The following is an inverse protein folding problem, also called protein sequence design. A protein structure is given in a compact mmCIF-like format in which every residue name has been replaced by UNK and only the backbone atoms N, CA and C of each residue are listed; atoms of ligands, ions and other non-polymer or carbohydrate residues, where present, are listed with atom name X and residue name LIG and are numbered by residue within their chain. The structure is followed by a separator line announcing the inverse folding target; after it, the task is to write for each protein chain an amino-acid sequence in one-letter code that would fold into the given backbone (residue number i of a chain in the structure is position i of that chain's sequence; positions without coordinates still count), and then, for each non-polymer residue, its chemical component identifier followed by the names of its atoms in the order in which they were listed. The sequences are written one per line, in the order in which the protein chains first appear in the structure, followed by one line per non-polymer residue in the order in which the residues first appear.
data_IF_402921227620
#
_entry.id   IF_402921227620
#
_cell.length_a   1.000
_cell.length_b   1.000
_cell.length_c   1.000
_cell.angle_alpha   90.00
_cell.angle_beta   90.00
_cell.angle_gamma   90.00
#
_symmetry.space_group_name_H-M   'P 1'
#
loop_
_entity.id
_entity.type
_entity.pdbx_description
1 polymer ?
#
# COMPACT_ATOMS: atom_id res chain seq x y z
N UNK A 1 63.33 21.33 -140.87
CA UNK A 1 64.25 22.47 -139.58
C UNK A 1 62.64 23.27 -139.21
N UNK A 2 61.54 22.97 -139.57
CA UNK A 2 59.92 23.44 -139.19
C UNK A 2 59.64 22.60 -137.58
N UNK A 3 59.89 21.70 -137.63
CA UNK A 3 59.48 20.83 -136.37
C UNK A 3 59.58 20.92 -135.31
N UNK A 4 61.12 21.72 -134.91
CA UNK A 4 61.54 21.73 -133.39
C UNK A 4 61.37 22.77 -133.00
N UNK A 5 60.14 23.60 -133.63
CA UNK A 5 59.90 25.08 -132.33
C UNK A 5 58.29 24.70 -131.88
N UNK A 6 57.49 24.22 -132.62
CA UNK A 6 56.18 23.69 -132.07
C UNK A 6 55.92 23.26 -130.87
N UNK A 7 56.77 22.44 -130.08
CA UNK A 7 56.91 21.58 -129.29
C UNK A 7 56.79 22.25 -127.94
N UNK A 8 57.65 23.37 -127.98
CA UNK A 8 57.71 24.06 -126.87
C UNK A 8 56.64 24.90 -125.75
N UNK A 9 56.03 24.78 -127.09
CA UNK A 9 54.80 25.97 -126.61
C UNK A 9 53.30 24.57 -126.02
N UNK A 10 53.57 23.12 -125.80
CA UNK A 10 52.74 21.95 -126.08
C UNK A 10 52.79 21.85 -124.64
N UNK A 11 53.76 23.20 -122.70
CA UNK A 11 54.08 22.03 -122.14
C UNK A 11 53.53 23.33 -121.01
N UNK A 12 53.18 24.41 -121.43
CA UNK A 12 52.40 25.55 -120.53
C UNK A 12 50.65 25.36 -120.70
N UNK A 13 49.82 24.45 -120.12
CA UNK A 13 49.01 24.78 -120.12
C UNK A 13 48.58 25.72 -118.79
N UNK A 14 48.16 27.18 -119.16
CA UNK A 14 47.88 28.13 -118.44
C UNK A 14 46.67 27.67 -117.47
N UNK A 15 46.97 27.64 -116.14
CA UNK A 15 45.76 27.11 -115.44
C UNK A 15 45.03 28.17 -114.72
N UNK A 16 44.28 28.77 -116.10
CA UNK A 16 42.72 29.79 -115.77
C UNK A 16 41.94 28.57 -114.28
N UNK A 17 42.61 28.87 -112.74
CA UNK A 17 41.86 28.47 -112.00
C UNK A 17 40.73 29.40 -111.51
N UNK A 18 39.69 29.35 -112.48
CA UNK A 18 38.32 30.42 -112.27
C UNK A 18 38.04 30.02 -110.59
N UNK A 19 37.77 30.78 -109.66
CA UNK A 19 37.46 31.87 -108.33
C UNK A 19 36.24 31.81 -108.86
N UNK A 20 35.01 30.58 -108.77
CA UNK A 20 33.70 31.23 -109.01
C UNK A 20 32.75 31.51 -107.88
N UNK A 21 32.03 32.21 -107.78
CA UNK A 21 30.94 32.20 -106.47
C UNK A 21 29.60 31.52 -107.06
N UNK A 22 29.47 30.68 -108.07
CA UNK A 22 28.34 29.91 -108.14
C UNK A 22 28.50 28.84 -107.24
N UNK A 23 27.21 29.05 -106.57
CA UNK A 23 26.90 27.84 -105.87
C UNK A 23 26.18 26.80 -106.46
N UNK A 24 26.01 26.28 -107.96
CA UNK A 24 25.52 25.45 -108.53
C UNK A 24 26.36 24.77 -109.44
N UNK A 25 27.78 25.15 -109.60
CA UNK A 25 28.40 24.07 -110.18
C UNK A 25 29.07 23.10 -109.20
N UNK A 26 29.07 21.93 -110.12
CA UNK A 26 29.53 20.45 -109.34
C UNK A 26 31.11 20.38 -109.45
N UNK A 27 31.97 20.89 -108.29
CA UNK A 27 33.46 21.88 -108.02
C UNK A 27 34.60 20.53 -107.72
N UNK A 28 35.70 20.58 -109.32
CA UNK A 28 36.92 19.99 -109.03
C UNK A 28 37.54 21.35 -107.91
N UNK A 29 37.00 22.46 -107.54
CA UNK A 29 37.85 23.57 -107.20
C UNK A 29 37.47 24.11 -105.49
N UNK A 30 38.29 24.81 -105.00
CA UNK A 30 38.41 25.39 -103.69
C UNK A 30 37.66 26.50 -103.76
N UNK A 31 36.49 26.57 -102.79
CA UNK A 31 35.76 27.75 -102.51
C UNK A 31 36.38 28.80 -101.75
N UNK A 32 35.89 29.89 -101.29
CA UNK A 32 36.28 31.43 -100.68
C UNK A 32 34.98 31.61 -100.36
N UNK A 33 35.09 31.81 -98.57
CA UNK A 33 33.58 32.66 -98.36
C UNK A 33 33.13 34.06 -98.76
N UNK A 34 32.38 34.73 -99.93
CA UNK A 34 32.21 35.97 -100.26
C UNK A 34 32.46 37.08 -99.30
N UNK A 35 32.19 37.31 -98.48
CA UNK A 35 31.64 37.62 -96.97
C UNK A 35 33.42 37.99 -96.10
N UNK A 36 33.96 36.93 -96.39
CA UNK A 36 35.32 36.86 -95.28
C UNK A 36 36.05 36.69 -96.00
N UNK A 37 36.52 36.32 -97.37
CA UNK A 37 37.54 35.96 -98.00
C UNK A 37 38.33 35.42 -97.79
N UNK A 38 38.20 34.30 -97.00
CA UNK A 38 38.72 33.31 -96.23
C UNK A 38 38.50 31.90 -97.48
N UNK A 39 39.30 31.04 -97.44
CA UNK A 39 38.59 29.34 -98.15
C UNK A 39 37.93 28.78 -96.83
N UNK A 40 36.86 28.44 -98.01
CA UNK A 40 35.43 27.79 -97.07
C UNK A 40 36.08 26.39 -97.30
N UNK A 41 36.47 25.61 -96.02
CA UNK A 41 37.22 24.66 -95.90
C UNK A 41 35.53 24.13 -94.58
N UNK A 42 34.60 23.72 -95.68
CA UNK A 42 33.15 23.08 -95.08
C UNK A 42 33.94 21.84 -93.99
N UNK A 43 34.31 22.58 -93.03
CA UNK A 43 34.31 21.80 -91.66
C UNK A 43 33.10 21.45 -90.93
N UNK A 44 32.55 19.89 -91.54
CA UNK A 44 31.11 19.71 -91.15
C UNK A 44 30.73 19.42 -89.89
N UNK A 45 31.38 20.19 -89.00
CA UNK A 45 30.65 20.05 -87.18
C UNK A 45 31.26 21.14 -86.74
N UNK A 46 30.79 22.58 -86.78
CA UNK A 46 30.59 22.94 -85.74
C UNK A 46 29.76 23.10 -84.55
N UNK A 47 29.95 23.34 -83.59
CA UNK A 47 29.44 22.72 -82.35
C UNK A 47 27.96 23.49 -82.12
N UNK A 48 27.68 24.44 -82.89
CA UNK A 48 26.51 25.36 -83.07
C UNK A 48 25.34 24.89 -83.76
N UNK A 49 25.92 23.66 -84.15
CA UNK A 49 24.30 22.89 -84.62
C UNK A 49 23.68 21.94 -83.88
N UNK A 50 24.12 21.88 -82.77
CA UNK A 50 24.23 20.70 -81.52
C UNK A 50 23.51 21.82 -80.17
N UNK A 51 23.62 22.76 -79.92
CA UNK A 51 23.40 23.74 -79.23
C UNK A 51 21.84 24.53 -79.41
N UNK A 52 20.75 23.60 -78.73
CA UNK A 52 19.94 24.16 -78.91
C UNK A 52 19.81 25.42 -77.97
N UNK A 53 18.89 26.16 -78.46
CA UNK A 53 18.08 27.28 -77.85
C UNK A 53 17.16 26.46 -77.05
N UNK A 54 17.30 27.20 -75.59
CA UNK A 54 16.75 26.50 -74.65
C UNK A 54 14.91 26.83 -75.05
N UNK A 55 14.11 25.50 -74.87
CA UNK A 55 12.64 25.54 -75.11
C UNK A 55 12.14 26.56 -73.92
N UNK A 56 11.00 26.82 -74.00
CA UNK A 56 10.09 28.03 -73.15
C UNK A 56 10.35 27.84 -72.32
N UNK A 57 10.72 26.78 -71.83
CA UNK A 57 10.98 27.01 -70.03
C UNK A 57 12.04 25.96 -69.26
N UNK A 58 13.30 26.72 -69.32
CA UNK A 58 14.45 27.14 -68.46
C UNK A 58 14.63 28.62 -68.86
N UNK A 59 15.37 29.43 -67.60
CA UNK A 59 15.27 31.25 -67.70
C UNK A 59 16.33 31.86 -67.36
N UNK A 60 17.19 31.05 -68.20
CA UNK A 60 18.82 32.02 -68.02
C UNK A 60 19.60 31.95 -69.47
N UNK A 61 18.57 31.27 -70.49
CA UNK A 61 18.75 31.54 -72.43
C UNK A 61 20.66 31.21 -72.40
N UNK A 62 21.32 30.53 -71.43
CA UNK A 62 22.23 29.72 -71.95
C UNK A 62 22.20 28.96 -72.93
N UNK A 63 22.94 28.76 -73.96
CA UNK A 63 23.04 27.67 -75.20
C UNK A 63 23.29 26.07 -73.99
N UNK A 64 23.30 25.41 -74.63
CA UNK A 64 23.51 23.78 -74.17
C UNK A 64 23.61 23.04 -75.03
N UNK A 65 23.89 22.04 -75.06
CA UNK A 65 23.47 20.24 -75.65
C UNK A 65 23.03 19.61 -74.90
N UNK A 66 21.57 19.18 -74.96
CA UNK A 66 21.22 18.02 -74.15
C UNK A 66 21.37 17.09 -74.09
N UNK A 67 21.28 15.97 -73.66
CA UNK A 67 22.14 14.88 -73.24
C UNK A 67 20.96 13.73 -73.73
N UNK A 68 20.59 13.06 -74.51
CA UNK A 68 19.54 12.04 -74.89
C UNK A 68 20.28 10.78 -73.98
N UNK A 69 19.03 10.00 -73.79
CA UNK A 69 18.64 8.79 -73.24
C UNK A 69 17.63 7.73 -73.98
N UNK A 70 17.91 6.94 -73.65
CA UNK A 70 17.45 5.63 -74.09
C UNK A 70 16.56 4.73 -73.49
N UNK A 71 14.87 5.11 -73.71
CA UNK A 71 13.50 4.40 -72.59
C UNK A 71 14.18 2.96 -72.70
N UNK A 72 13.97 2.33 -71.95
CA UNK A 72 14.31 0.62 -72.16
C UNK A 72 13.23 0.50 -70.77
N UNK A 73 12.00 -0.37 -71.05
CA UNK A 73 11.51 -1.49 -70.13
C UNK A 73 12.17 -2.28 -69.17
N UNK A 74 12.70 -2.98 -69.74
CA UNK A 74 13.63 -4.57 -68.96
C UNK A 74 15.02 -3.74 -69.06
N UNK A 75 15.64 -3.69 -67.97
CA UNK A 75 16.94 -4.00 -67.36
C UNK A 75 17.98 -4.79 -67.80
N UNK A 76 18.43 -4.21 -69.62
CA UNK A 76 19.06 -4.94 -70.24
C UNK A 76 20.46 -4.16 -70.04
N UNK A 77 21.67 -4.58 -70.23
CA UNK A 77 22.74 -4.03 -71.20
C UNK A 77 22.78 -3.49 -72.32
N UNK A 78 23.16 -2.39 -72.57
CA UNK A 78 23.01 -1.59 -73.72
C UNK A 78 24.72 -1.12 -74.42
N UNK A 79 25.48 -1.72 -73.60
CA UNK A 79 26.81 -1.98 -74.15
C UNK A 79 27.76 -3.89 -73.81
N UNK A 80 27.87 -4.46 -74.54
CA UNK A 80 28.63 -6.07 -74.88
C UNK A 80 29.98 -6.22 -74.54
N UNK A 81 30.72 -4.78 -74.65
CA UNK A 81 31.93 -5.58 -73.89
C UNK A 81 32.75 -4.39 -72.99
N UNK A 82 33.70 -4.38 -72.79
CA UNK A 82 34.35 -3.03 -72.11
C UNK A 82 35.23 -1.96 -72.95
N UNK A 83 34.94 -0.88 -72.49
CA UNK A 83 35.41 0.22 -73.45
C UNK A 83 34.20 0.68 -74.07
N UNK A 84 33.15 0.27 -74.56
CA UNK A 84 32.31 0.58 -75.57
C UNK A 84 31.55 1.71 -74.54
N UNK A 85 30.76 2.56 -75.14
CA UNK A 85 29.64 3.74 -74.87
C UNK A 85 28.33 2.86 -74.79
N UNK A 86 27.76 3.12 -73.03
CA UNK A 86 26.49 3.10 -72.63
C UNK A 86 26.11 4.10 -72.92
N UNK A 87 24.66 4.40 -73.49
CA UNK A 87 23.50 5.64 -73.60
C UNK A 87 23.19 5.34 -71.63
N UNK A 88 22.45 6.91 -71.92
CA UNK A 88 21.79 7.03 -70.68
C UNK A 88 20.75 6.22 -70.65
N UNK A 89 20.15 5.34 -69.70
CA UNK A 89 18.83 4.88 -69.74
C UNK A 89 17.70 5.33 -68.90
N UNK A 90 16.52 5.21 -69.29
CA UNK A 90 15.48 5.77 -68.52
C UNK A 90 14.33 4.54 -68.42
N UNK A 91 13.16 4.55 -67.70
CA UNK A 91 12.17 3.56 -67.15
C UNK A 91 10.99 4.32 -68.22
N UNK A 92 10.15 3.25 -68.47
CA UNK A 92 8.37 3.75 -69.20
C UNK A 92 8.27 4.64 -68.77
N UNK A 93 8.65 4.88 -67.43
CA UNK A 93 7.87 6.63 -67.00
C UNK A 93 8.95 7.91 -66.82
N UNK A 94 10.07 7.49 -67.17
CA UNK A 94 11.23 8.61 -67.73
C UNK A 94 12.01 8.90 -66.47
N UNK A 95 11.91 7.88 -65.70
CA UNK A 95 12.83 8.00 -64.53
C UNK A 95 14.14 7.64 -64.56
N UNK A 96 15.54 8.23 -64.44
CA UNK A 96 16.65 7.43 -65.01
C UNK A 96 16.99 6.21 -64.16
N UNK A 97 17.53 5.53 -65.06
CA UNK A 97 17.72 4.06 -64.21
C UNK A 97 19.28 3.84 -63.98
N UNK A 98 19.22 4.43 -62.22
CA UNK A 98 20.37 4.15 -62.01
C UNK A 98 20.72 2.92 -60.71
N UNK A 99 22.15 2.09 -61.08
CA UNK A 99 22.05 1.06 -59.83
C UNK A 99 22.99 1.42 -58.99
N UNK A 100 22.73 1.92 -57.81
CA UNK A 100 23.64 2.12 -56.39
C UNK A 100 24.42 1.13 -56.44
N UNK A 101 26.00 1.13 -56.21
CA UNK A 101 26.57 0.66 -55.89
C UNK A 101 27.21 -0.02 -54.45
N UNK A 102 26.61 1.46 -53.56
CA UNK A 102 27.02 1.71 -52.58
C UNK A 102 26.08 2.64 -51.54
N UNK A 103 25.42 2.41 -50.86
CA UNK A 103 24.67 3.48 -49.84
C UNK A 103 23.45 3.75 -49.88
N UNK A 104 22.71 2.78 -50.19
CA UNK A 104 21.20 3.11 -49.59
C UNK A 104 20.18 2.90 -50.57
N UNK A 105 19.09 1.98 -51.23
CA UNK A 105 17.69 2.35 -51.61
C UNK A 105 17.12 3.21 -51.32
N UNK A 106 15.67 3.48 -51.38
CA UNK A 106 14.56 4.05 -50.35
C UNK A 106 14.34 2.97 -49.75
N UNK A 107 13.71 3.39 -48.53
CA UNK A 107 13.44 2.24 -47.56
C UNK A 107 12.34 1.55 -47.69
N UNK A 108 12.05 0.28 -47.97
CA UNK A 108 11.06 -0.57 -48.61
C UNK A 108 10.06 -0.22 -47.10
N UNK A 109 8.64 0.24 -47.43
CA UNK A 109 7.78 0.35 -46.33
C UNK A 109 7.21 -1.30 -46.50
N UNK A 110 7.09 -1.70 -45.32
CA UNK A 110 6.38 -3.08 -45.06
C UNK A 110 5.00 -2.66 -44.53
N UNK A 111 3.56 -3.42 -45.20
CA UNK A 111 2.68 -3.29 -45.00
C UNK A 111 2.23 -3.54 -43.60
N UNK A 112 1.59 -3.02 -42.24
CA UNK A 112 1.47 -3.37 -41.54
C UNK A 112 0.84 -4.87 -41.62
N UNK A 113 1.52 -5.68 -40.93
CA UNK A 113 0.70 -6.96 -40.52
C UNK A 113 1.75 -8.51 -41.59
N UNK A 114 2.41 -7.76 -42.83
CA UNK A 114 2.74 -8.71 -43.49
C UNK A 114 4.17 -9.66 -42.84
N UNK A 115 4.21 -11.15 -43.11
CA UNK A 115 4.82 -11.77 -42.17
C UNK A 115 5.69 -12.22 -44.00
N UNK A 116 6.86 -11.87 -44.02
CA UNK A 116 7.74 -11.94 -44.56
C UNK A 116 8.94 -12.65 -44.40
N UNK A 117 9.24 -13.88 -44.85
CA UNK A 117 10.54 -14.66 -44.57
C UNK A 117 12.14 -14.23 -44.84
N UNK A 118 11.61 -13.10 -46.11
CA UNK A 118 13.01 -12.63 -46.30
C UNK A 118 12.73 -10.94 -46.49
N UNK A 119 13.28 -10.39 -45.64
CA UNK A 119 13.11 -9.29 -44.87
C UNK A 119 13.81 -8.23 -45.75
N UNK A 120 13.37 -7.91 -47.19
CA UNK A 120 14.23 -6.55 -48.06
C UNK A 120 14.15 -5.11 -47.79
N UNK A 121 15.48 -4.97 -47.01
CA UNK A 121 15.03 -3.40 -46.12
C UNK A 121 15.89 -3.13 -45.09
N UNK A 122 16.04 -2.04 -44.32
CA UNK A 122 16.65 -1.92 -42.88
C UNK A 122 15.29 -2.11 -42.38
N UNK A 123 16.07 -3.85 -41.47
CA UNK A 123 15.20 -4.00 -40.98
C UNK A 123 15.82 -3.55 -39.18
N UNK A 124 15.45 -3.01 -37.88
CA UNK A 124 15.91 -2.78 -36.51
C UNK A 124 16.92 -3.82 -36.46
N UNK A 125 18.23 -3.52 -36.43
CA UNK A 125 19.10 -4.31 -36.24
C UNK A 125 19.57 -3.78 -34.55
N UNK A 126 19.78 -4.75 -33.45
CA UNK A 126 20.33 -5.03 -32.46
C UNK A 126 21.56 -5.72 -31.96
N UNK A 127 22.26 -5.48 -31.35
CA UNK A 127 23.61 -6.64 -30.44
C UNK A 127 23.50 -7.15 -29.70
N UNK A 128 22.85 -8.55 -29.32
CA UNK A 128 23.27 -9.20 -28.03
C UNK A 128 24.67 -9.03 -27.22
N UNK A 129 24.74 -10.04 -25.73
CA UNK A 129 25.88 -10.47 -25.76
C UNK A 129 27.05 -11.12 -26.62
N UNK A 130 26.82 -11.49 -27.74
CA UNK A 130 27.64 -11.95 -28.58
C UNK A 130 27.75 -10.89 -29.62
N UNK A 131 28.36 -9.85 -29.60
CA UNK A 131 28.56 -8.44 -30.40
C UNK A 131 28.32 -8.96 -32.25
N UNK A 132 26.92 -9.60 -31.99
CA UNK A 132 26.29 -9.95 -33.73
C UNK A 132 24.91 -9.30 -33.95
N UNK A 133 25.22 -7.81 -34.81
CA UNK A 133 24.03 -7.23 -34.90
C UNK A 133 22.76 -8.24 -36.08
N UNK A 134 22.24 -8.12 -35.03
CA UNK A 134 20.77 -9.25 -35.76
C UNK A 134 19.63 -8.60 -35.80
N UNK A 135 18.83 -8.79 -36.54
CA UNK A 135 17.20 -8.50 -36.52
C UNK A 135 16.43 -8.71 -35.73
N UNK A 136 15.81 -7.86 -35.40
CA UNK A 136 14.93 -8.22 -34.11
C UNK A 136 13.76 -9.28 -34.21
N UNK A 137 13.53 -9.98 -33.36
CA UNK A 137 12.95 -11.35 -33.54
C UNK A 137 11.98 -11.81 -32.79
N UNK A 138 10.89 -12.75 -32.67
CA UNK A 138 10.54 -13.48 -31.15
C UNK A 138 11.62 -14.66 -30.41
N UNK A 139 12.70 -15.31 -31.57
CA UNK A 139 13.52 -15.93 -30.82
C UNK A 139 15.12 -14.48 -30.03
N UNK A 140 14.90 -13.58 -30.40
CA UNK A 140 16.20 -11.97 -30.31
C UNK A 140 15.33 -10.88 -30.10
N UNK A 141 14.47 -11.45 -28.73
CA UNK A 141 13.78 -9.37 -28.86
C UNK A 141 14.53 -8.55 -28.28
N UNK A 142 14.11 -7.31 -28.57
CA UNK A 142 14.87 -5.83 -27.89
C UNK A 142 14.87 -6.09 -25.93
N UNK A 143 16.36 -5.65 -25.61
CA UNK A 143 16.17 -5.75 -24.19
C UNK A 143 14.98 -4.79 -23.77
N UNK A 144 14.03 -5.36 -23.31
CA UNK A 144 13.21 -4.19 -22.20
C UNK A 144 13.52 -4.17 -20.95
N UNK A 145 14.16 -3.43 -20.10
CA UNK A 145 15.34 -3.03 -19.48
C UNK A 145 14.06 -2.37 -18.73
N UNK A 146 13.30 -2.82 -17.50
CA UNK A 146 12.69 -1.73 -16.51
C UNK A 146 13.66 -1.27 -15.73
N UNK A 147 14.28 0.02 -15.81
CA UNK A 147 15.28 0.47 -14.88
C UNK A 147 14.59 0.42 -13.45
N UNK A 148 15.53 0.61 -12.66
CA UNK A 148 15.71 0.22 -11.19
C UNK A 148 15.27 1.74 -10.31
N UNK A 149 13.93 1.89 -10.17
CA UNK A 149 14.06 2.96 -9.34
C UNK A 149 12.48 3.46 -9.70
N UNK A 150 12.07 3.31 -10.99
CA UNK A 150 10.93 3.82 -11.88
C UNK A 150 9.65 3.05 -11.92
N UNK A 151 8.85 3.45 -11.38
CA UNK A 151 7.51 2.52 -11.31
C UNK A 151 7.26 1.39 -10.23
N UNK A 152 6.43 1.27 -9.72
CA UNK A 152 5.81 0.22 -9.25
C UNK A 152 5.07 -1.06 -10.08
N UNK A 153 5.16 -2.17 -9.78
CA UNK A 153 4.91 -3.04 -11.10
C UNK A 153 3.30 -2.81 -11.06
N UNK A 154 3.37 -1.97 -12.08
CA UNK A 154 2.44 -1.39 -12.45
C UNK A 154 0.91 -3.13 -12.32
N UNK A 155 -0.08 -2.66 -11.49
CA UNK A 155 -1.47 -3.24 -11.53
C UNK A 155 -1.02 -4.90 -12.29
N UNK A 156 -0.91 -6.07 -11.32
CA UNK A 156 -0.81 -7.01 -12.05
C UNK A 156 -1.76 -7.37 -12.86
N UNK A 157 -2.13 -6.97 -13.94
CA UNK A 157 -2.97 -7.49 -15.19
C UNK A 157 -2.77 -8.62 -15.69
N UNK A 158 -3.76 -9.31 -15.92
CA UNK A 158 -3.69 -10.72 -16.73
C UNK A 158 -2.87 -10.89 -17.99
N UNK A 159 -1.11 -10.74 -17.24
CA UNK A 159 0.04 -10.68 -18.25
C UNK A 159 0.71 -12.07 -18.38
N UNK A 160 -0.05 -12.99 -19.08
CA UNK A 160 0.65 -14.39 -19.36
C UNK A 160 1.55 -14.56 -19.72
N UNK A 161 2.74 -14.69 -18.96
CA UNK A 161 4.43 -15.26 -19.63
C UNK A 161 5.27 -14.16 -18.72
N UNK A 162 4.90 -13.22 -18.25
CA UNK A 162 6.01 -12.64 -16.89
C UNK A 162 6.03 -13.42 -15.41
N UNK A 163 7.07 -14.26 -15.54
CA UNK A 163 7.53 -14.52 -14.15
C UNK A 163 8.28 -13.43 -13.92
N UNK A 164 7.82 -13.03 -12.37
CA UNK A 164 8.22 -12.32 -11.66
C UNK A 164 9.15 -12.36 -10.51
N UNK A 165 9.29 -13.98 -10.35
CA UNK A 165 10.31 -14.89 -9.55
C UNK A 165 9.74 -14.63 -8.18
N UNK A 166 10.32 -14.72 -7.27
CA UNK A 166 9.91 -14.41 -5.68
C UNK A 166 9.97 -13.46 -5.37
N UNK A 167 8.87 -12.63 -4.91
CA UNK A 167 8.86 -11.09 -4.71
C UNK A 167 9.02 -10.84 -2.87
N UNK A 168 10.26 -10.56 -3.07
CA UNK A 168 10.78 -10.16 -1.58
C UNK A 168 10.00 -8.51 -1.23
N UNK A 169 9.18 -8.90 -0.15
CA UNK A 169 8.74 -7.72 0.45
C UNK A 169 9.94 -6.75 1.54
N UNK A 170 11.05 -6.50 0.94
CA UNK A 170 11.93 -5.79 1.84
C UNK A 170 11.19 -4.52 2.69
N UNK A 171 10.68 -5.06 3.97
CA UNK A 171 10.15 -3.51 4.79
C UNK A 171 11.44 -2.45 4.89
N UNK A 172 10.54 -1.27 3.86
CA UNK A 172 11.37 0.03 3.77
C UNK A 172 9.89 0.62 4.66
N UNK A 173 10.98 1.78 5.19
CA UNK A 173 9.98 1.69 7.05
C UNK A 173 8.31 2.68 6.96
N UNK A 174 7.96 2.56 8.19
CA UNK A 174 6.85 2.72 8.78
C UNK A 174 5.65 1.90 7.79
N UNK A 175 5.58 0.78 7.85
CA UNK A 175 3.91 -0.33 7.61
C UNK A 175 3.89 0.20 5.78
N UNK A 176 4.52 -0.98 5.11
CA UNK A 176 3.77 -1.50 3.60
C UNK A 176 2.75 -1.81 4.30
N UNK A 177 1.83 -1.08 3.99
CA UNK A 177 0.21 -1.72 4.54
C UNK A 177 -0.16 -2.82 3.65
N UNK A 178 0.70 -4.08 3.91
CA UNK A 178 -0.23 -5.53 4.19
C UNK A 178 -1.36 -5.51 5.11
N UNK A 179 -2.12 -5.21 5.32
CA UNK A 179 -3.17 -4.98 6.26
C UNK A 179 -2.81 -5.61 7.41
N UNK A 180 -2.64 -4.24 8.08
CA UNK A 180 -2.42 -4.84 9.58
C UNK A 180 -3.65 -4.18 10.44
N UNK A 181 -4.68 -5.40 10.53
CA UNK A 181 -5.72 -5.01 11.53
C UNK A 181 -5.41 -3.89 12.41
N UNK A 182 -5.65 -3.49 12.77
CA UNK A 182 -5.35 -1.94 13.63
C UNK A 182 -6.60 -2.32 14.90
N UNK A 183 -7.55 -2.66 14.26
CA UNK A 183 -8.92 -2.72 15.55
C UNK A 183 -9.08 -4.44 16.07
N UNK A 184 -9.63 -4.46 17.01
CA UNK A 184 -10.68 -5.90 17.81
C UNK A 184 -11.23 -6.21 16.85
N UNK A 185 -11.35 -7.61 16.32
CA UNK A 185 -12.88 -8.40 15.53
C UNK A 185 -12.68 -8.02 14.43
N UNK A 186 -11.83 -7.81 13.14
CA UNK A 186 -12.03 -7.44 11.64
C UNK A 186 -12.58 -8.45 11.13
N UNK A 187 -13.89 -7.80 10.55
CA UNK A 187 -14.15 -8.71 9.62
C UNK A 187 -12.83 -9.29 8.35
N UNK A 188 -13.48 -10.61 7.48
CA UNK A 188 -12.35 -11.22 7.12
C UNK A 188 -12.60 -10.35 5.79
N UNK A 189 -11.51 -9.30 5.62
CA UNK A 189 -10.73 -8.88 4.13
C UNK A 189 -10.46 -9.83 3.54
N UNK A 190 -10.71 -10.32 2.16
CA UNK A 190 -10.10 -11.00 1.49
C UNK A 190 -8.89 -11.09 0.99
N UNK A 191 -7.96 -10.25 1.24
CA UNK A 191 -6.49 -10.08 0.93
C UNK A 191 -5.59 -10.52 2.06
N UNK A 192 -4.52 -11.01 1.53
CA UNK A 192 -3.44 -11.59 2.10
C UNK A 192 -2.92 -11.43 3.61
N UNK A 193 -3.46 -12.36 4.73
CA UNK A 193 -3.19 -12.23 5.95
C UNK A 193 -1.85 -12.85 6.46
N UNK A 194 -0.40 -12.22 6.72
CA UNK A 194 0.47 -12.80 6.87
C UNK A 194 0.37 -13.07 8.62
N UNK A 195 0.97 -13.88 8.72
CA UNK A 195 0.78 -14.90 9.67
C UNK A 195 1.55 -14.10 11.34
N UNK A 196 2.61 -13.28 11.10
CA UNK A 196 3.21 -12.70 12.06
C UNK A 196 2.76 -11.71 13.33
N UNK A 197 1.57 -11.57 13.45
CA UNK A 197 0.61 -10.80 14.32
C UNK A 197 0.11 -11.67 15.64
N UNK A 198 0.09 -12.46 15.58
CA UNK A 198 -0.30 -13.52 16.53
C UNK A 198 -1.84 -12.70 16.38
N UNK A 199 -2.91 -13.25 15.57
CA UNK A 199 -4.22 -13.35 15.74
C UNK A 199 -4.81 -14.61 14.91
N UNK A 200 -5.45 -15.35 15.63
CA UNK A 200 -6.68 -16.59 15.71
C UNK A 200 -7.62 -16.44 14.79
N UNK A 201 -8.38 -17.42 13.89
CA UNK A 201 -9.53 -17.06 13.21
C UNK A 201 -10.63 -17.27 14.26
N UNK A 202 -11.70 -17.50 14.72
CA UNK A 202 -12.55 -17.57 15.20
C UNK A 202 -13.73 -18.46 15.03
N UNK A 203 -13.59 -18.44 13.32
CA UNK A 203 -15.27 -19.28 12.50
C UNK A 203 -15.27 -18.09 12.01
N UNK A 204 -15.87 -16.67 12.23
CA UNK A 204 -15.99 -15.90 11.77
C UNK A 204 -15.43 -14.16 11.39
N UNK A 205 -14.54 -13.84 12.46
CA UNK A 205 -13.60 -12.81 12.57
C UNK A 205 -12.29 -13.08 13.01
N UNK A 206 -11.51 -12.55 12.61
CA UNK A 206 -9.55 -12.63 12.90
C UNK A 206 -9.87 -11.92 14.67
N UNK A 207 -9.69 -12.41 15.58
CA UNK A 207 -9.35 -12.03 16.91
C UNK A 207 -7.46 -11.73 17.01
N UNK A 208 -7.29 -11.08 17.90
CA UNK A 208 -5.56 -11.14 18.62
C UNK A 208 -5.64 -12.16 19.15
N UNK A 209 -4.81 -12.89 19.35
CA UNK A 209 -3.92 -13.95 20.42
C UNK A 209 -3.36 -13.57 21.26
N UNK A 210 -4.59 -12.69 22.09
CA UNK A 210 -4.50 -12.25 23.99
C UNK A 210 -3.75 -13.78 24.62
N UNK A 211 -2.31 -13.11 24.65
CA UNK A 211 -1.62 -14.52 25.16
C UNK A 211 -2.10 -15.38 26.64
N UNK A 212 -3.25 -15.77 26.73
CA UNK A 212 -3.47 -16.42 27.80
C UNK A 212 -4.03 -17.76 27.36
N UNK A 213 -3.54 -18.39 26.95
CA UNK A 213 -4.17 -19.90 26.65
C UNK A 213 -4.88 -20.79 27.73
N UNK A 214 -4.65 -20.06 29.45
CA UNK A 214 -5.25 -20.50 30.34
C UNK A 214 -6.11 -19.60 30.58
N UNK A 215 -6.76 -18.32 30.01
CA UNK A 215 -7.41 -17.28 31.24
C UNK A 215 -8.92 -17.03 30.50
N UNK A 216 -10.19 -17.98 31.24
CA UNK A 216 -11.47 -17.45 30.70
C UNK A 216 -11.36 -16.07 31.38
N UNK A 217 -11.62 -15.32 29.63
CA UNK A 217 -12.22 -13.47 30.03
C UNK A 217 -13.54 -13.77 30.13
N UNK A 218 -13.79 -13.85 31.76
CA UNK A 218 -15.14 -13.58 32.34
C UNK A 218 -15.34 -11.73 32.16
N UNK A 219 -15.78 -11.24 31.27
CA UNK A 219 -16.44 -10.15 30.89
C UNK A 219 -17.64 -9.26 32.16
N UNK A 220 -18.45 -10.35 32.32
CA UNK A 220 -19.28 -10.06 33.48
C UNK A 220 -19.42 -11.53 34.34
N UNK A 221 -19.85 -11.63 34.98
CA UNK A 221 -20.59 -12.46 36.24
C UNK A 221 -21.63 -12.39 36.20
N UNK A 222 -22.88 -12.98 35.01
CA UNK A 222 -24.00 -12.81 35.82
C UNK A 222 -24.42 -14.18 36.48
N UNK A 223 -24.81 -14.22 37.32
CA UNK A 223 -25.01 -15.46 38.11
C UNK A 223 -26.25 -16.77 37.35
N UNK A 224 -27.30 -16.49 36.23
CA UNK A 224 -27.92 -17.00 35.58
C UNK A 224 -28.94 -17.84 36.11
N UNK A 225 -29.39 -18.87 35.93
CA UNK A 225 -30.75 -19.71 36.30
C UNK A 225 -30.49 -21.43 35.98
N UNK A 226 -29.56 -21.52 34.93
CA UNK A 226 -29.58 -23.12 34.53
C UNK A 226 -29.05 -23.75 35.71
N UNK A 227 -29.22 -25.23 35.02
CA UNK A 227 -28.57 -25.97 36.65
C UNK A 227 -27.30 -25.75 36.89
N UNK A 228 -26.42 -25.89 35.52
CA UNK A 228 -24.83 -25.18 35.83
C UNK A 228 -24.45 -24.16 36.35
N UNK A 229 -25.24 -22.88 36.43
CA UNK A 229 -24.94 -21.64 36.09
C UNK A 229 -25.16 -21.64 37.90
N UNK A 230 -24.26 -20.72 38.34
CA UNK A 230 -23.67 -20.01 40.07
C UNK A 230 -25.12 -19.08 40.49
N UNK A 231 -26.20 -18.75 40.06
CA UNK A 231 -27.38 -18.18 40.43
C UNK A 231 -28.67 -19.21 41.05
N UNK A 232 -28.86 -18.88 41.58
CA UNK A 232 -30.78 -19.63 41.93
C UNK A 232 -31.34 -18.99 41.93
N UNK A 233 -32.44 -19.39 40.43
CA UNK A 233 -33.95 -18.46 40.95
C UNK A 233 -34.40 -19.23 42.41
N UNK A 234 -34.96 -18.25 42.95
CA UNK A 234 -35.62 -18.27 44.67
C UNK A 234 -36.77 -19.54 43.98
N UNK A 235 -37.19 -20.49 44.51
CA UNK A 235 -37.93 -21.80 44.84
C UNK A 235 -39.36 -20.83 44.96
N UNK A 236 -40.06 -21.85 44.80
CA UNK A 236 -41.59 -20.88 44.38
C UNK A 236 -41.97 -21.00 46.49
N UNK A 237 -41.29 -19.65 46.92
CA UNK A 237 -42.09 -18.33 47.20
C UNK A 237 -41.13 -17.48 47.86
N UNK A 238 -40.80 -16.11 46.98
CA UNK A 238 -40.79 -15.01 47.18
C UNK A 238 -40.86 -13.92 46.33
N UNK A 239 -41.53 -14.68 45.29
CA UNK A 239 -42.69 -13.29 44.59
C UNK A 239 -41.78 -12.11 43.46
N UNK A 240 -40.93 -12.03 43.55
CA UNK A 240 -39.73 -10.98 42.91
C UNK A 240 -38.83 -11.29 41.15
N UNK A 241 -38.80 -12.44 41.68
CA UNK A 241 -38.10 -13.22 40.37
C UNK A 241 -36.59 -13.16 39.73
N UNK A 242 -35.79 -12.45 41.39
CA UNK A 242 -34.93 -11.95 41.42
C UNK A 242 -33.43 -13.16 41.21
N UNK A 243 -32.61 -13.27 40.70
CA UNK A 243 -31.83 -13.57 40.62
C UNK A 243 -30.69 -13.75 41.57
N UNK A 244 -29.83 -14.58 42.76
CA UNK A 244 -29.41 -14.81 43.98
C UNK A 244 -28.30 -15.64 43.67
N UNK A 245 -27.21 -15.40 44.28
CA UNK A 245 -26.04 -16.42 44.85
C UNK A 245 -26.18 -16.71 46.51
N UNK A 246 -26.73 -17.67 46.63
CA UNK A 246 -26.70 -18.35 48.13
C UNK A 246 -25.17 -18.16 48.64
N UNK A 247 -25.60 -17.81 50.27
CA UNK A 247 -24.65 -17.59 50.53
C UNK A 247 -24.09 -18.89 51.73
N UNK A 248 -23.00 -19.42 51.63
CA UNK A 248 -22.74 -20.92 52.06
C UNK A 248 -22.81 -20.52 53.82
N UNK A 249 -23.49 -20.66 55.12
CA UNK A 249 -22.73 -20.99 56.14
C UNK A 249 -21.93 -22.01 56.99
N UNK A 250 -21.46 -22.55 57.41
CA UNK A 250 -20.88 -23.94 58.00
C UNK A 250 -21.46 -23.66 59.42
N UNK A 251 -22.51 -25.16 59.51
CA UNK A 251 -22.92 -25.70 60.54
C UNK A 251 -22.09 -25.96 61.71
N UNK A 252 -21.64 -25.41 63.22
CA UNK A 252 -21.66 -25.75 64.73
C UNK A 252 -22.04 -26.08 65.42
N UNK A 253 -22.59 -27.09 66.33
CA UNK A 253 -23.15 -27.30 67.29
C UNK A 253 -22.92 -26.88 68.42
N UNK A 254 -21.68 -26.26 68.58
CA UNK A 254 -21.08 -25.61 69.92
C UNK A 254 -20.74 -24.29 69.32
N UNK A 255 -20.69 -22.96 70.02
CA UNK A 255 -19.76 -21.93 69.70
C UNK A 255 -18.59 -21.20 69.77
N UNK A 256 -17.56 -21.40 68.68
CA UNK A 256 -16.26 -21.56 69.05
C UNK A 256 -15.76 -21.38 67.75
N UNK A 257 -14.71 -19.93 67.67
CA UNK A 257 -13.99 -19.66 66.59
C UNK A 257 -13.91 -20.53 65.83
N UNK A 258 -13.59 -20.25 64.32
CA UNK A 258 -13.25 -21.28 63.44
C UNK A 258 -12.25 -21.09 62.22
N UNK A 259 -11.53 -19.54 62.71
CA UNK A 259 -10.65 -19.08 62.06
C UNK A 259 -9.83 -18.47 62.67
N UNK A 260 -8.52 -18.04 62.51
CA UNK A 260 -7.86 -17.45 63.45
C UNK A 260 -8.27 -15.98 63.20
N UNK A 261 -7.52 -14.83 63.92
CA UNK A 261 -7.53 -13.73 63.68
C UNK A 261 -6.72 -13.15 62.26
N UNK A 262 -7.61 -12.20 61.75
CA UNK A 262 -7.07 -11.93 60.18
C UNK A 262 -6.66 -12.65 59.32
N UNK A 263 -7.88 -14.06 59.79
CA UNK A 263 -8.69 -14.65 58.61
C UNK A 263 -9.95 -15.01 58.15
N UNK A 264 -10.41 -15.18 56.89
CA UNK A 264 -11.56 -15.14 56.84
C UNK A 264 -12.50 -16.45 58.31
N UNK A 265 -13.50 -15.41 58.71
CA UNK A 265 -14.45 -15.98 59.33
C UNK A 265 -15.90 -16.25 58.40
N UNK A 266 -16.57 -17.64 57.99
CA UNK A 266 -17.93 -17.69 57.72
C UNK A 266 -18.60 -17.41 58.79
N UNK A 267 -19.93 -16.68 57.76
CA UNK A 267 -20.83 -17.28 58.91
C UNK A 267 -21.10 -18.80 59.65
N UNK A 268 -21.46 -18.43 60.70
CA UNK A 268 -22.00 -19.91 61.67
C UNK A 268 -23.12 -20.31 61.71
N UNK A 269 -23.94 -21.58 61.63
CA UNK A 269 -24.98 -21.95 62.30
C UNK A 269 -25.65 -23.06 63.20
N UNK A 270 -26.33 -22.98 64.14
CA UNK A 270 -26.91 -23.81 65.08
C UNK A 270 -27.01 -25.44 64.13
N UNK A 271 -27.17 -26.68 65.18
CA UNK A 271 -27.79 -27.51 64.56
C UNK A 271 -29.35 -27.41 64.32
N UNK A 272 -29.93 -26.10 64.73
CA UNK A 272 -31.30 -26.29 64.46
C UNK A 272 -31.49 -24.71 62.94
N UNK A 273 -30.42 -24.35 62.71
CA UNK A 273 -30.25 -23.59 61.65
C UNK A 273 -30.12 -22.41 61.76
N UNK A 274 -30.17 -21.62 63.60
CA UNK A 274 -30.21 -20.18 63.59
C UNK A 274 -28.73 -19.67 63.23
N UNK A 275 -28.69 -18.62 62.60
CA UNK A 275 -27.09 -17.56 62.95
C UNK A 275 -26.54 -17.60 64.30
N UNK A 276 -25.11 -18.13 64.65
CA UNK A 276 -24.93 -17.42 66.13
C UNK A 276 -24.42 -16.52 65.85
N UNK A 277 -24.87 -15.49 66.76
CA UNK A 277 -24.76 -14.16 67.24
C UNK A 277 -24.17 -14.08 68.50
N UNK A 278 -23.07 -13.17 69.30
CA UNK A 278 -22.94 -12.71 70.38
C UNK A 278 -23.66 -11.64 70.34
N UNK A 279 -24.31 -11.69 71.69
CA UNK A 279 -25.02 -10.99 72.66
C UNK A 279 -24.01 -10.24 73.65
N UNK A 280 -23.54 -9.10 73.24
CA UNK A 280 -23.23 -8.27 74.50
C UNK A 280 -23.97 -8.14 76.14
N UNK A 281 -24.00 -9.17 77.16
CA UNK A 281 -24.81 -9.01 78.21
C UNK A 281 -24.81 -7.67 78.94
N UNK A 282 -26.05 -7.11 79.55
CA UNK A 282 -25.89 -5.76 80.24
C UNK A 282 -24.70 -6.62 81.85
N UNK A 283 -23.80 -5.95 82.07
CA UNK A 283 -22.72 -6.64 82.78
C UNK A 283 -22.80 -5.71 84.19
N UNK A 284 -22.90 -6.10 85.42
CA UNK A 284 -22.87 -5.64 86.91
C UNK A 284 -21.91 -5.16 87.18
N UNK A 285 -21.98 -4.11 86.78
CA UNK A 285 -20.06 -2.99 87.52
C UNK A 285 -20.15 -3.99 89.29
N UNK A 286 -19.06 -4.67 89.50
CA UNK A 286 -18.88 -4.99 91.23
C UNK A 286 -18.40 -3.80 91.96
N UNK A 287 -18.01 -3.00 91.20
CA UNK A 287 -17.06 -1.78 92.13
C UNK A 287 -18.09 -0.72 92.37
N UNK A 288 -19.64 -0.53 92.00
CA UNK A 288 -20.34 -0.16 92.67
C UNK A 288 -21.28 -0.80 92.37
N UNK A 289 -21.63 -1.98 93.08
CA UNK A 289 -22.23 -2.99 93.68
C UNK A 289 -22.15 -3.51 95.05
N UNK A 290 -23.12 -4.01 95.94
CA UNK A 290 -22.21 -4.17 97.55
C UNK A 290 -23.35 -5.47 97.76
N UNK A 291 -23.23 -6.66 98.15
CA UNK A 291 -23.48 -7.53 98.75
C UNK A 291 -23.88 -7.48 100.24
N UNK A 292 -23.15 -6.77 101.19
CA UNK A 292 -23.41 -6.17 102.06
C UNK A 292 -24.06 -5.21 102.72
N UNK A 293 -24.93 -5.90 103.47
CA UNK A 293 -26.14 -4.55 104.07
C UNK A 293 -25.66 -3.79 104.75
N UNK A 294 -26.18 -2.76 104.05
CA UNK A 294 -26.14 -1.19 104.59
C UNK A 294 -26.94 -0.54 105.23
N UNK A 295 -26.39 -0.75 107.31
CA UNK A 295 -27.18 -0.16 107.53
C UNK A 295 -27.75 1.15 107.86
N UNK A 296 -28.45 2.16 108.41
CA UNK A 296 -29.49 3.11 108.62
C UNK A 296 -27.72 4.28 108.91
N UNK A 297 -28.35 5.07 108.27
CA UNK A 297 -26.96 6.46 108.04
C UNK A 297 -25.80 6.20 107.06
N UNK A 298 -25.74 4.71 106.43
CA UNK A 298 -24.41 4.43 106.04
C UNK A 298 -24.39 4.70 104.57
N UNK A 299 -23.47 4.85 104.24
CA UNK A 299 -23.31 5.63 102.72
C UNK A 299 -22.67 4.38 101.78
N UNK A 300 -22.97 4.24 100.77
CA UNK A 300 -21.41 2.99 99.75
C UNK A 300 -21.33 3.82 98.44
N UNK A 301 -20.02 4.03 98.39
CA UNK A 301 -19.56 4.83 97.43
C UNK A 301 -18.78 3.73 96.41
N UNK A 302 -19.16 3.63 95.79
CA UNK A 302 -18.28 2.37 94.55
C UNK A 302 -17.41 3.19 93.83
N UNK A 303 -16.75 2.69 92.84
CA UNK A 303 -15.43 3.38 91.94
C UNK A 303 -16.03 3.42 90.86
N UNK A 304 -15.48 5.20 90.53
CA UNK A 304 -15.55 5.32 88.73
C UNK A 304 -15.30 4.74 87.62
N UNK A 305 -16.52 4.90 86.75
CA UNK A 305 -16.38 4.18 85.68
C UNK A 305 -16.65 4.85 84.41
N UNK A 306 -15.90 4.49 83.76
CA UNK A 306 -16.71 4.99 82.01
C UNK A 306 -17.85 4.75 81.62
N UNK A 307 -18.89 4.97 81.60
CA UNK A 307 -19.80 4.53 81.26
C UNK A 307 -20.47 5.25 79.46
N UNK A 308 -19.43 6.14 78.71
CA UNK A 308 -19.49 6.38 77.42
C UNK A 308 -20.21 5.03 76.65
N UNK A 309 -19.99 3.55 76.62
CA UNK A 309 -20.24 2.52 75.89
C UNK A 309 -21.91 2.18 75.69
N UNK A 310 -22.53 2.73 77.11
CA UNK A 310 -23.85 2.38 77.96
C UNK A 310 -24.61 3.52 77.26
N UNK A 311 -26.02 2.82 76.66
CA UNK A 311 -27.11 3.58 76.69
C UNK A 311 -27.94 3.99 77.60
N UNK A 312 -28.00 3.29 78.24
CA UNK A 312 -28.45 3.65 80.05
C UNK A 312 -28.20 2.42 81.38
N UNK A 313 -28.32 3.16 82.38
CA UNK A 313 -27.11 2.85 83.79
C UNK A 313 -28.60 2.37 84.44
N UNK A 314 -29.13 1.36 85.51
CA UNK A 314 -29.50 1.41 86.17
C UNK A 314 -28.81 1.06 87.30
N UNK A 315 -29.86 1.57 88.70
CA UNK A 315 -29.52 1.03 89.78
C UNK A 315 -30.42 0.41 90.59
N UNK A 316 -30.22 -0.48 90.63
CA UNK A 316 -31.28 -1.23 91.98
C UNK A 316 -31.00 -1.72 93.36
N UNK A 317 -32.14 -0.95 93.95
CA UNK A 317 -31.65 -1.21 96.11
C UNK A 317 -32.52 -2.02 96.12
N UNK A 318 -31.94 -2.67 96.61
CA UNK A 318 -33.41 -3.96 97.73
C UNK A 318 -33.14 -3.99 99.53
N UNK A 319 -34.67 -3.15 99.91
CA UNK A 319 -34.79 -3.13 101.41
C UNK A 319 -35.81 -3.73 101.48
N UNK A 320 -35.43 -4.24 102.62
CA UNK A 320 -36.67 -5.09 103.95
C UNK A 320 -37.24 -4.34 104.67
N UNK A 321 -37.12 -3.08 104.59
CA UNK A 321 -37.89 -1.68 105.86
C UNK A 321 -37.47 -1.01 104.44
N UNK A 322 -38.58 0.20 104.87
CA UNK A 322 -39.15 1.45 104.19
C UNK A 322 -37.86 2.51 104.56
N UNK A 323 -37.52 3.05 104.03
CA UNK A 323 -36.83 4.48 104.21
C UNK A 323 -37.89 5.56 105.29
N UNK A 324 -37.09 6.39 105.98
CA UNK A 324 -37.68 7.39 105.99
C UNK A 324 -38.02 8.55 104.86
N UNK A 325 -39.21 9.57 105.19
CA UNK A 325 -39.46 10.27 104.15
C UNK A 325 -37.65 11.08 103.28
N UNK A 326 -37.78 10.67 102.59
CA UNK A 326 -36.52 11.20 101.40
C UNK A 326 -35.54 10.76 102.39
N UNK A 327 -35.41 9.40 102.80
CA UNK A 327 -34.49 9.14 103.48
C UNK A 327 -33.25 8.45 102.63
N UNK A 328 -33.07 8.22 101.64
CA UNK A 328 -32.27 7.65 100.28
C UNK A 328 -31.76 8.77 99.83
N UNK A 329 -30.73 8.32 99.27
CA UNK A 329 -30.40 9.15 97.91
C UNK A 329 -29.31 8.79 97.33
N UNK A 330 -29.49 8.97 95.63
CA UNK A 330 -28.29 8.67 94.65
C UNK A 330 -27.68 9.79 94.52
N UNK A 331 -26.82 9.21 94.35
CA UNK A 331 -25.27 10.64 94.03
C UNK A 331 -24.57 10.18 92.81
N UNK A 332 -24.33 10.83 91.86
CA UNK A 332 -23.55 10.78 91.03
C UNK A 332 -22.58 11.79 91.00
N UNK A 333 -21.32 11.60 90.39
CA UNK A 333 -20.00 12.36 89.80
C UNK A 333 -19.66 12.11 88.23
N UNK A 334 -19.42 13.14 87.90
CA UNK A 334 -19.16 13.43 86.57
C UNK A 334 -17.59 13.34 86.67
N UNK A 335 -16.73 13.82 87.51
CA UNK A 335 -15.61 14.15 87.20
C UNK A 335 -14.58 13.39 88.28
N UNK A 336 -15.53 12.52 89.29
CA UNK A 336 -15.12 11.53 90.45
C UNK A 336 -14.31 12.40 91.55
N UNK A 337 -14.08 13.63 91.63
CA UNK A 337 -13.99 14.95 92.48
C UNK A 337 -14.51 15.07 93.10
N UNK A 338 -15.97 15.40 92.82
CA UNK A 338 -17.00 15.41 93.94
C UNK A 338 -18.29 14.86 93.08
N UNK A 339 -19.37 14.94 94.56
CA UNK A 339 -21.11 14.74 93.73
C UNK A 339 -21.58 16.02 93.43
N UNK A 340 -21.93 15.72 91.77
CA UNK A 340 -22.14 16.64 91.04
C UNK A 340 -24.02 17.07 91.26
N UNK A 341 -24.60 15.98 91.21
CA UNK A 341 -25.87 15.90 91.26
C UNK A 341 -26.23 14.87 92.32
N UNK A 342 -27.57 15.30 92.98
CA UNK A 342 -27.76 14.50 93.73
C UNK A 342 -29.47 14.19 94.08
N UNK A 343 -30.36 13.11 94.34
CA UNK A 343 -31.26 12.40 94.21
C UNK A 343 -31.88 12.33 95.06
N UNK A 344 -32.83 13.18 95.75
CA UNK A 344 -33.57 12.27 97.78
C UNK A 344 -34.22 11.27 96.73
N UNK A 345 -34.71 10.48 97.29
CA UNK A 345 -36.53 9.86 97.16
C UNK A 345 -36.09 8.45 98.33
N UNK A 346 -37.85 8.61 98.59
CA UNK A 346 -38.27 7.77 99.42
C UNK A 346 -38.61 6.17 99.02
N UNK A 347 -37.99 5.15 99.57
CA UNK A 347 -38.26 4.24 99.16
C UNK A 347 -38.94 3.61 100.35
N UNK A 348 -39.82 2.65 99.59
CA UNK A 348 -40.83 1.59 100.08
C UNK A 348 -40.50 0.17 99.74
N UNK A 349 -40.35 -0.49 101.10
CA UNK A 349 -39.77 -2.12 100.94
C UNK A 349 -40.51 -3.00 99.91
N UNK A 350 -42.39 -2.58 100.08
CA UNK A 350 -43.06 -3.88 99.17
C UNK A 350 -43.00 -3.24 97.80
N UNK A 351 -42.29 -2.16 97.38
CA UNK A 351 -41.87 -1.29 96.03
C UNK A 351 -40.42 -2.48 95.32
N UNK A 352 -39.63 -3.42 96.15
CA UNK A 352 -38.38 -3.89 95.96
C UNK A 352 -39.38 -5.50 95.77
N UNK A 353 -40.08 -5.79 95.67
CA UNK A 353 -40.03 -7.42 95.45
C UNK A 353 -40.25 -7.73 93.90
N UNK A 354 -38.64 -8.09 93.60
CA UNK A 354 -38.75 -8.76 92.18
C UNK A 354 -39.47 -9.46 91.68
N UNK A 355 -39.83 -8.86 90.13
CA UNK A 355 -40.42 -10.36 89.42
C UNK A 355 -39.35 -10.26 88.66
#
# INVERSE_FOLDING_TARGET
MAEERSKRDADRTTVALAVTDDSNLDLTMLRVDPSTKRLKVTSTTTLSNLELVEDTGHSSGDTGVMMLAVQQTADAALADTTLDYAPIQVDETGYLKVNVKAGGGAGTQYTEGDTDATITGTALMWEDTSDTLRAVSAAKPLPVELKAGTASIGTLGTNSGIDIGNVTIEKSGTEANVFSPTTDAQANSSGLIVHNQGYVFNGTNWDRVRGDTSGIHVSQIIPGTAATHLGKQEDEAHGSGDVGVMALGVRKDAVTAIAADDDYHPLITSPEGALWTEHVPNEVDSGNSSTSTLNSGIAFTGTGIDVLAHDFITATVDSSHDSATDGMSFQFSTDNSNWDDVYPFTYTAADGARR
#
